data_IF_084815453616
#
_entry.id   IF_084815453616
#
_cell.length_a   1.000
_cell.length_b   1.000
_cell.length_c   1.000
_cell.angle_alpha   90.00
_cell.angle_beta   90.00
_cell.angle_gamma   90.00
#
_symmetry.space_group_name_H-M   'P 1'
#
loop_
_entity.id
_entity.type
_entity.pdbx_description
1 polymer ?
#
# COMPACT_ATOMS: atom_id res chain seq x y z
N UNK A 1 14.87 -14.86 -6.89
CA UNK A 1 14.28 -13.64 -7.87
C UNK A 1 13.60 -12.84 -6.90
N UNK A 2 13.98 -10.99 -6.97
CA UNK A 2 13.11 -10.26 -6.34
C UNK A 2 11.50 -10.85 -6.40
N UNK A 3 10.45 -10.85 -5.52
CA UNK A 3 9.27 -10.99 -6.28
C UNK A 3 8.39 -9.83 -5.03
N UNK A 4 9.36 -8.62 -4.51
CA UNK A 4 8.37 -7.66 -4.49
C UNK A 4 8.34 -6.32 -4.97
N UNK A 5 6.94 -5.68 -5.53
CA UNK A 5 7.46 -4.55 -6.01
C UNK A 5 7.02 -3.62 -5.43
N UNK A 6 8.20 -2.74 -5.05
CA UNK A 6 8.79 -1.28 -4.00
C UNK A 6 8.19 -0.07 -4.36
N UNK A 7 8.09 0.07 -5.46
CA UNK A 7 8.00 1.55 -5.81
C UNK A 7 7.12 1.49 -6.90
N UNK A 8 5.71 1.79 -7.08
CA UNK A 8 4.98 1.91 -8.10
C UNK A 8 4.49 3.22 -8.27
N UNK A 9 4.80 4.49 -9.20
CA UNK A 9 4.16 5.49 -8.97
C UNK A 9 3.78 5.67 -10.21
N UNK A 10 2.40 6.23 -10.51
CA UNK A 10 1.61 7.09 -11.87
C UNK A 10 1.72 8.24 -11.43
N UNK A 11 2.56 9.19 -12.48
CA UNK A 11 1.92 10.68 -12.48
C UNK A 11 0.67 10.94 -12.17
N UNK A 12 0.30 12.06 -11.56
CA UNK A 12 -1.15 12.85 -11.22
C UNK A 12 -2.28 12.72 -12.67
N UNK A 13 -1.71 13.58 -13.72
CA UNK A 13 -2.37 13.22 -14.81
C UNK A 13 -2.91 12.49 -15.72
N UNK A 14 -1.81 11.23 -15.43
CA UNK A 14 -2.09 9.61 -15.67
C UNK A 14 -2.89 8.89 -15.06
N UNK A 15 -2.96 9.34 -13.92
CA UNK A 15 -3.76 8.52 -12.76
C UNK A 15 -5.41 8.05 -12.96
N UNK A 16 -6.03 7.23 -12.74
CA UNK A 16 -7.32 6.68 -12.99
C UNK A 16 -7.55 6.12 -13.82
N UNK A 17 -6.74 5.97 -15.23
CA UNK A 17 -7.09 5.02 -16.17
C UNK A 17 -6.61 4.25 -16.81
N UNK A 18 -7.01 2.83 -15.83
CA UNK A 18 -5.95 1.40 -15.27
C UNK A 18 -4.74 1.19 -15.67
N UNK A 19 -3.82 2.29 -15.84
CA UNK A 19 -2.44 2.02 -15.66
C UNK A 19 -1.90 1.53 -15.17
N UNK A 20 -1.89 1.44 -13.47
CA UNK A 20 -1.37 1.05 -12.48
C UNK A 20 -1.53 -0.41 -12.07
N UNK A 21 -3.41 -0.68 -12.55
CA UNK A 21 -3.64 -2.17 -12.56
C UNK A 21 -2.69 -2.73 -13.93
N UNK A 22 -2.79 -2.16 -15.02
CA UNK A 22 -1.66 -3.04 -15.96
C UNK A 22 -0.36 -3.25 -15.55
N UNK A 23 -0.05 -2.55 -15.12
CA UNK A 23 1.65 -2.10 -14.74
C UNK A 23 1.59 -3.82 -13.33
N UNK A 24 0.36 -3.64 -12.79
CA UNK A 24 0.57 -4.64 -11.66
C UNK A 24 0.72 -6.35 -12.20
N UNK A 25 0.01 -6.04 -12.88
CA UNK A 25 -1.01 -7.74 -13.94
C UNK A 25 0.48 -8.00 -14.58
N UNK A 26 1.43 -7.12 -15.54
CA UNK A 26 2.31 -7.64 -15.95
C UNK A 26 3.22 -7.61 -15.44
N UNK A 27 4.15 -7.56 -14.16
CA UNK A 27 4.59 -7.58 -13.44
C UNK A 27 4.63 -9.11 -12.53
N UNK A 28 2.94 -9.26 -12.04
CA UNK A 28 2.67 -10.48 -11.35
C UNK A 28 2.88 -11.51 -12.71
N UNK A 29 2.47 -11.23 -13.99
CA UNK A 29 3.28 -12.15 -14.61
C UNK A 29 4.25 -12.90 -15.01
N UNK A 30 5.36 -11.74 -14.64
CA UNK A 30 6.48 -12.06 -14.64
C UNK A 30 6.99 -13.13 -13.49
N UNK A 31 6.33 -12.27 -12.18
CA UNK A 31 6.88 -12.99 -11.22
C UNK A 31 5.97 -14.34 -10.78
N UNK A 32 5.08 -15.03 -11.24
CA UNK A 32 4.31 -16.08 -11.38
C UNK A 32 5.01 -17.44 -11.91
N UNK A 33 6.36 -17.31 -12.95
CA UNK A 33 7.12 -17.47 -13.50
C UNK A 33 8.32 -18.38 -12.59
N UNK A 34 8.70 -18.13 -11.57
CA UNK A 34 9.26 -18.59 -10.37
C UNK A 34 9.33 -18.04 -8.76
N UNK A 35 8.09 -17.39 -8.39
CA UNK A 35 7.57 -17.35 -7.18
C UNK A 35 6.28 -17.34 -6.68
N UNK A 36 5.96 -18.31 -5.64
CA UNK A 36 4.36 -18.49 -5.26
C UNK A 36 3.83 -17.15 -4.93
N UNK A 37 3.95 -16.21 -4.56
CA UNK A 37 3.65 -14.87 -4.38
C UNK A 37 4.35 -13.80 -4.65
N UNK A 38 3.65 -12.93 -5.04
CA UNK A 38 4.20 -11.43 -4.88
C UNK A 38 3.57 -10.38 -3.82
N UNK A 39 5.17 -9.63 -3.59
CA UNK A 39 4.38 -8.86 -2.24
C UNK A 39 4.57 -7.66 -2.99
N UNK A 40 3.59 -6.40 -2.65
CA UNK A 40 3.37 -5.24 -2.60
C UNK A 40 3.13 -4.17 -1.35
N UNK A 41 3.43 -3.57 -1.01
CA UNK A 41 3.50 -2.26 0.43
C UNK A 41 2.95 -1.22 0.49
N UNK A 42 1.85 -0.64 1.01
CA UNK A 42 1.41 0.70 0.79
C UNK A 42 1.54 1.53 2.45
N UNK A 43 1.77 3.05 2.24
CA UNK A 43 1.51 3.39 3.74
C UNK A 43 -0.09 3.07 4.09
N UNK A 44 -0.53 3.14 5.29
CA UNK A 44 -1.66 2.66 5.59
C UNK A 44 -2.57 4.07 5.19
N UNK A 45 -2.36 5.34 5.34
CA UNK A 45 -2.68 6.66 4.21
C UNK A 45 -3.39 6.64 2.87
N UNK A 46 -2.12 5.77 2.21
CA UNK A 46 -2.55 6.20 0.81
C UNK A 46 -3.73 4.55 0.25
N UNK A 47 -4.94 5.23 0.94
CA UNK A 47 -6.47 4.77 0.46
C UNK A 47 -6.70 4.05 -1.02
N UNK A 48 -6.13 4.53 -1.71
CA UNK A 48 -6.31 4.75 -3.23
C UNK A 48 -5.21 3.35 -3.85
N UNK A 49 -4.02 3.60 -3.48
CA UNK A 49 -3.80 2.13 -3.79
C UNK A 49 -3.75 0.72 -2.80
N UNK A 50 -4.05 0.93 -1.58
CA UNK A 50 -4.64 -0.20 -0.93
C UNK A 50 -5.86 -0.43 -1.91
N UNK A 51 -7.10 0.57 -2.41
CA UNK A 51 -8.27 -0.09 -2.75
C UNK A 51 -7.60 -0.70 -4.39
N UNK A 52 -6.90 -0.17 -4.69
CA UNK A 52 -6.38 -0.64 -5.99
C UNK A 52 -5.72 -1.85 -5.75
N UNK A 53 -5.12 -2.13 -4.97
CA UNK A 53 -4.51 -3.96 -4.89
C UNK A 53 -5.55 -4.34 -4.24
N UNK A 54 -6.41 -4.08 -3.63
CA UNK A 54 -8.05 -5.22 -2.70
C UNK A 54 -8.57 -5.61 -4.29
N UNK A 55 -8.77 -5.06 -5.26
CA UNK A 55 -9.29 -5.06 -6.13
C UNK A 55 -8.64 -5.99 -7.49
N UNK A 56 -7.24 -5.85 -6.71
CA UNK A 56 -6.25 -7.01 -7.76
C UNK A 56 -6.46 -8.02 -7.32
N UNK A 57 -7.27 -8.30 -6.24
CA UNK A 57 -6.60 -9.83 -5.46
C UNK A 57 -5.50 -10.05 -4.39
N UNK A 58 -5.36 -9.05 -3.91
CA UNK A 58 -4.09 -9.03 -2.60
C UNK A 58 -4.65 -8.17 -1.75
N UNK A 59 -5.58 -9.90 -0.48
CA UNK A 59 -5.96 -9.87 0.24
C UNK A 59 -5.10 -10.48 1.27
N UNK A 60 -4.12 -11.00 1.63
CA UNK A 60 -2.92 -11.35 2.32
C UNK A 60 -2.19 -9.68 3.28
N UNK A 61 -2.32 -10.13 4.67
CA UNK A 61 -1.70 -9.05 5.14
C UNK A 61 -0.80 -9.65 5.88
N UNK A 62 0.56 -9.04 4.99
CA UNK A 62 2.02 -9.97 5.43
C UNK A 62 2.79 -8.90 6.42
N UNK A 63 2.69 -7.68 6.44
CA UNK A 63 3.69 -7.05 7.49
C UNK A 63 2.87 -5.68 7.95
N UNK A 64 3.04 -5.43 9.21
CA UNK A 64 2.50 -4.24 10.05
C UNK A 64 3.49 -3.42 10.23
N UNK A 65 3.94 -1.95 9.74
CA UNK A 65 4.93 -1.10 10.32
C UNK A 65 4.58 -0.32 11.67
N UNK A 66 4.74 0.19 12.52
CA UNK A 66 4.46 0.84 13.53
C UNK A 66 5.83 1.57 14.12
N UNK A 67 4.80 2.94 14.12
CA UNK A 67 5.71 4.35 14.33
C UNK A 67 5.63 4.81 15.48
N UNK A 68 6.56 6.05 16.12
CA UNK A 68 6.35 6.46 17.20
C UNK A 68 6.71 8.03 16.83
N UNK A 69 5.52 8.97 17.03
CA UNK A 69 5.57 10.53 16.45
C UNK A 69 6.34 10.88 17.57
N UNK A 70 7.85 11.57 17.37
CA UNK A 70 8.16 12.36 18.65
C UNK A 70 7.60 14.39 18.40
N UNK A 71 6.92 14.31 17.52
CA UNK A 71 6.40 15.87 17.29
C UNK A 71 4.99 15.66 16.86
N UNK A 72 4.16 15.01 17.98
CA UNK A 72 2.94 14.65 17.49
C UNK A 72 2.05 15.55 16.47
N UNK A 73 2.04 17.50 17.25
CA UNK A 73 1.66 17.91 16.65
C UNK A 73 1.72 18.44 14.86
N UNK A 74 3.06 18.03 14.94
CA UNK A 74 2.85 18.49 13.40
C UNK A 74 2.11 17.22 12.14
N UNK A 75 1.49 16.50 12.94
CA UNK A 75 0.38 15.13 12.01
C UNK A 75 -1.12 15.53 12.08
N UNK A 76 -2.14 14.87 11.85
CA UNK A 76 -3.31 14.74 11.83
C UNK A 76 -4.17 12.97 11.25
N UNK A 77 -4.49 13.06 12.28
CA UNK A 77 -5.09 11.60 11.79
C UNK A 77 -6.35 11.22 10.86
N UNK A 78 -5.90 10.90 9.70
CA UNK A 78 -6.81 10.20 8.86
C UNK A 78 -7.87 9.61 9.40
N UNK A 79 -7.85 8.34 9.76
CA UNK A 79 -8.61 7.45 10.44
C UNK A 79 -7.98 6.56 11.25
N UNK A 80 -8.21 5.87 12.27
CA UNK A 80 -7.95 5.05 13.25
C UNK A 80 -8.54 3.01 12.60
N UNK A 81 -7.42 2.34 12.39
CA UNK A 81 -7.31 0.80 12.48
C UNK A 81 -7.45 0.25 13.60
N UNK A 82 -7.86 -1.36 13.62
CA UNK A 82 -7.96 -2.14 14.86
C UNK A 82 -7.78 -3.70 14.18
N UNK A 83 -6.22 -3.73 14.70
CA UNK A 83 -5.36 -4.69 14.72
C UNK A 83 -5.38 -5.75 15.66
N UNK A 84 -5.50 -6.67 16.00
CA UNK A 84 -5.13 -7.73 17.30
C UNK A 84 -5.67 -7.13 18.44
N UNK A 85 -6.83 -6.46 18.15
CA UNK A 85 -7.82 -5.51 19.44
C UNK A 85 -7.44 -4.51 19.90
N UNK A 86 -6.03 -4.05 18.90
CA UNK A 86 -5.49 -2.99 19.53
C UNK A 86 -5.58 -2.02 18.63
N UNK A 87 -5.99 -0.43 18.51
CA UNK A 87 -6.00 1.08 17.75
C UNK A 87 -5.05 1.53 17.79
N UNK A 88 -4.80 1.60 16.26
CA UNK A 88 -3.58 2.45 15.64
C UNK A 88 -4.36 3.28 15.01
N UNK A 89 -4.14 4.61 14.92
CA UNK A 89 -3.89 6.44 14.40
C UNK A 89 -3.43 5.68 13.06
N UNK A 90 -3.91 6.38 11.86
CA UNK A 90 -3.00 6.56 10.52
C UNK A 90 -3.14 7.84 10.31
N UNK A 91 -1.80 7.82 10.73
CA UNK A 91 -1.86 9.73 10.39
C UNK A 91 -1.07 10.40 9.01
N UNK A 92 -1.03 11.44 8.56
CA UNK A 92 -0.38 12.08 7.74
C UNK A 92 0.29 13.32 8.26
N UNK A 93 1.20 14.03 7.76
CA UNK A 93 1.36 15.34 7.89
C UNK A 93 0.41 16.58 7.71
N UNK A 94 0.44 17.60 8.67
CA UNK A 94 -0.64 18.70 8.19
C UNK A 94 0.25 19.18 7.19
N UNK A 95 -1.06 19.66 6.36
CA UNK A 95 -0.61 20.96 5.24
C UNK A 95 -0.31 22.33 5.59
#
# INVERSE_FOLDING_TARGET
AADWLEDLFILPEFQGRGIGSEAIKLLESTVKQYSESMYIEAAARNERAIRLYRRLGYDCLNTVTIRKDFEPEKFETLHKETLLGETFDVRRYKR
#
